data_IF_781841065480
#
_entry.id   IF_781841065480
#
_cell.length_a   1.000
_cell.length_b   1.000
_cell.length_c   1.000
_cell.angle_alpha   90.00
_cell.angle_beta   90.00
_cell.angle_gamma   90.00
#
_symmetry.space_group_name_H-M   'P 1'
#
loop_
_entity.id
_entity.type
_entity.pdbx_description
1 polymer ?
#
# COMPACT_ATOMS: atom_id res chain seq x y z
N UNK A 1 9.18 18.07 -28.70
CA UNK A 1 9.08 18.41 -27.67
C UNK A 1 9.01 17.97 -26.96
N UNK A 2 8.94 17.79 -27.59
CA UNK A 2 8.76 17.13 -27.21
C UNK A 2 9.10 17.50 -25.76
N UNK A 3 9.07 17.42 -25.83
CA UNK A 3 9.20 17.65 -24.66
C UNK A 3 8.87 18.02 -24.20
N UNK A 4 8.58 18.62 -24.56
CA UNK A 4 7.95 18.88 -23.79
C UNK A 4 7.11 18.32 -23.39
N UNK A 5 7.01 18.33 -23.99
CA UNK A 5 5.56 17.44 -23.55
C UNK A 5 5.81 16.91 -22.72
N UNK A 6 6.68 16.91 -22.72
CA UNK A 6 7.03 16.30 -21.66
C UNK A 6 6.74 16.77 -20.41
N UNK A 7 6.39 18.11 -20.13
CA UNK A 7 5.80 18.73 -19.44
C UNK A 7 4.65 17.91 -18.80
N UNK A 8 4.15 17.79 -19.42
CA UNK A 8 2.95 16.92 -18.39
C UNK A 8 3.25 15.99 -17.95
N UNK A 9 4.29 15.43 -18.60
CA UNK A 9 4.81 14.13 -17.74
C UNK A 9 5.18 14.74 -16.29
N UNK A 10 6.66 15.16 -15.86
CA UNK A 10 6.42 15.68 -14.83
C UNK A 10 5.16 15.44 -13.73
N UNK A 11 4.02 16.15 -14.35
CA UNK A 11 2.88 16.28 -13.98
C UNK A 11 2.23 15.02 -13.20
N UNK A 12 2.37 14.01 -14.09
CA UNK A 12 2.23 13.16 -13.65
C UNK A 12 2.70 12.19 -12.52
N UNK A 13 3.96 12.30 -12.81
CA UNK A 13 5.00 11.85 -11.83
C UNK A 13 4.42 12.22 -10.33
N UNK A 14 3.90 13.66 -10.27
CA UNK A 14 4.07 13.81 -8.87
C UNK A 14 3.12 13.43 -8.60
N UNK A 15 1.99 12.51 -9.27
CA UNK A 15 0.72 11.73 -8.05
C UNK A 15 1.86 10.01 -8.06
N UNK A 16 2.42 9.81 -8.79
CA UNK A 16 2.65 8.41 -7.88
C UNK A 16 2.88 7.87 -6.66
N UNK A 17 2.03 6.93 -6.64
CA UNK A 17 1.81 6.16 -5.35
C UNK A 17 2.98 5.21 -4.88
N UNK A 18 3.66 5.72 -5.00
CA UNK A 18 4.95 4.51 -4.08
C UNK A 18 4.53 3.75 -3.00
N UNK A 19 4.59 2.12 -3.01
CA UNK A 19 4.04 1.35 -2.59
C UNK A 19 4.54 0.35 -2.56
N UNK A 20 4.44 0.18 -1.12
CA UNK A 20 5.28 -1.08 -0.10
C UNK A 20 4.58 -2.32 0.24
N UNK A 21 5.20 -3.53 -0.38
CA UNK A 21 3.95 -4.68 -0.32
C UNK A 21 4.02 -5.57 0.63
N UNK A 22 3.62 -6.14 1.66
CA UNK A 22 4.00 -7.16 2.16
C UNK A 22 2.83 -8.08 1.73
N UNK A 23 3.52 -9.20 1.29
CA UNK A 23 2.81 -10.60 0.83
C UNK A 23 4.03 -11.37 0.85
N UNK A 24 3.83 -12.68 1.04
CA UNK A 24 4.45 -13.71 1.19
C UNK A 24 4.60 -14.50 -0.41
N UNK A 25 3.24 -14.85 -0.63
CA UNK A 25 3.06 -15.49 -2.09
C UNK A 25 3.68 -14.47 -3.54
N UNK A 26 4.49 -15.03 -4.00
CA UNK A 26 5.06 -14.27 -5.35
C UNK A 26 4.16 -14.09 -6.48
N UNK A 27 3.33 -15.00 -6.50
CA UNK A 27 2.21 -14.56 -7.24
C UNK A 27 1.51 -13.97 -7.18
N UNK A 28 0.69 -13.74 -5.57
CA UNK A 28 -0.63 -13.48 -5.31
C UNK A 28 0.25 -11.80 -5.69
N UNK A 29 1.45 -11.26 -5.12
CA UNK A 29 2.35 -10.28 -5.47
C UNK A 29 2.29 -9.73 -6.42
N UNK A 30 2.73 -10.20 -7.28
CA UNK A 30 3.13 -10.01 -8.76
C UNK A 30 1.25 -9.77 -9.63
N UNK A 31 0.41 -10.64 -8.96
CA UNK A 31 -0.59 -10.03 -9.96
C UNK A 31 -1.58 -9.17 -9.07
N UNK A 32 -1.22 -8.64 -7.78
CA UNK A 32 -1.75 -7.54 -7.10
C UNK A 32 -0.79 -6.43 -7.80
N UNK A 33 0.20 -5.85 -8.26
CA UNK A 33 1.30 -5.19 -8.34
C UNK A 33 0.60 -4.67 -9.72
N UNK A 34 0.27 -6.03 -10.62
CA UNK A 34 0.11 -5.64 -11.78
C UNK A 34 -1.34 -5.07 -12.13
N UNK A 35 -1.98 -4.98 -11.46
CA UNK A 35 -3.46 -4.99 -11.63
C UNK A 35 -3.74 -3.39 -10.66
N UNK A 36 -3.01 -3.02 -9.80
CA UNK A 36 -2.91 -1.74 -9.35
C UNK A 36 -2.24 -0.59 -10.31
N UNK A 37 -0.90 -1.35 -10.65
CA UNK A 37 0.17 -0.56 -11.53
C UNK A 37 -0.87 0.03 -13.01
N UNK A 38 -1.46 -1.14 -12.82
CA UNK A 38 -2.38 -0.82 -14.71
C UNK A 38 -3.46 0.08 -14.34
N UNK A 39 -4.03 -0.14 -13.23
CA UNK A 39 -5.50 0.40 -13.10
C UNK A 39 -5.62 1.59 -12.29
N UNK A 40 -4.17 2.08 -11.57
CA UNK A 40 -4.36 3.55 -10.75
C UNK A 40 -3.21 4.00 -11.12
N UNK A 41 -2.30 4.81 -9.88
CA UNK A 41 -1.20 5.63 -9.70
C UNK A 41 -0.08 5.09 -8.81
N UNK A 42 -0.11 3.70 -8.17
CA UNK A 42 0.35 2.50 -7.71
C UNK A 42 1.87 2.42 -8.49
N UNK A 43 3.24 2.88 -7.34
CA UNK A 43 4.15 2.43 -8.39
C UNK A 43 4.60 1.48 -7.15
N UNK A 44 5.35 0.21 -7.45
CA UNK A 44 5.50 -0.77 -6.01
C UNK A 44 6.89 -0.62 -6.23
N UNK A 45 7.62 0.21 -5.17
CA UNK A 45 9.01 0.12 -4.54
C UNK A 45 9.81 -0.47 -4.30
N UNK A 46 8.99 -2.00 -3.18
CA UNK A 46 9.73 -2.95 -2.48
C UNK A 46 8.83 -4.38 -2.39
N UNK A 47 9.01 -4.78 -1.76
CA UNK A 47 7.91 -5.64 -1.09
C UNK A 47 9.14 -6.67 -0.37
N UNK A 48 8.26 -7.22 0.72
CA UNK A 48 9.00 -8.62 1.90
C UNK A 48 8.02 -9.21 1.89
N UNK A 49 8.68 -10.55 2.67
CA UNK A 49 7.88 -11.80 2.60
C UNK A 49 7.75 -12.37 3.64
N UNK A 50 8.37 -11.70 4.97
CA UNK A 50 8.56 -12.12 6.53
C UNK A 50 8.26 -11.20 7.02
N UNK A 51 7.76 -11.24 8.02
CA UNK A 51 7.70 -9.69 9.34
C UNK A 51 8.77 -8.96 9.65
N UNK A 52 10.00 -9.88 9.84
CA UNK A 52 10.82 -9.21 10.05
C UNK A 52 11.80 -8.22 8.93
N UNK A 53 11.91 -9.05 7.90
CA UNK A 53 12.21 -8.59 6.63
C UNK A 53 11.44 -7.09 6.37
N UNK A 54 10.04 -7.01 6.80
CA UNK A 54 9.73 -5.87 6.31
C UNK A 54 9.74 -5.04 7.46
N UNK A 55 9.54 -5.26 8.79
CA UNK A 55 9.97 -4.29 9.82
C UNK A 55 11.48 -3.49 9.68
N UNK A 56 12.31 -4.56 9.31
CA UNK A 56 13.87 -4.04 8.98
C UNK A 56 13.07 -2.71 7.91
N UNK A 57 12.66 -3.18 6.57
CA UNK A 57 12.44 -2.14 5.70
C UNK A 57 11.93 -1.09 6.13
N UNK A 58 10.88 -1.20 6.67
CA UNK A 58 10.30 0.20 7.05
C UNK A 58 10.88 1.16 8.04
N UNK A 59 12.07 0.28 8.74
CA UNK A 59 12.87 1.25 9.56
C UNK A 59 13.69 1.77 8.90
N UNK A 60 14.05 1.60 7.76
CA UNK A 60 15.07 1.67 7.35
C UNK A 60 14.55 2.97 5.79
N UNK A 61 13.54 2.86 5.49
CA UNK A 61 13.01 3.78 4.37
C UNK A 61 11.24 4.11 5.10
N UNK A 62 11.47 4.85 6.37
CA UNK A 62 10.70 5.62 6.72
C UNK A 62 9.75 6.65 6.05
N UNK A 63 10.78 7.67 5.36
CA UNK A 63 10.05 8.34 4.43
C UNK A 63 9.33 8.67 3.11
N UNK A 64 9.88 7.07 2.41
CA UNK A 64 10.61 6.57 1.13
C UNK A 64 8.73 6.17 0.48
N UNK A 65 7.65 5.75 1.31
CA UNK A 65 6.33 5.00 0.62
C UNK A 65 5.51 6.05 1.19
N UNK A 66 4.57 5.94 0.06
CA UNK A 66 3.15 6.46 0.48
C UNK A 66 1.63 5.19 0.75
N UNK A 67 2.20 4.94 0.71
CA UNK A 67 1.43 3.34 1.03
C UNK A 67 1.87 1.77 1.30
N UNK A 68 1.69 1.27 2.23
CA UNK A 68 1.63 -0.33 2.29
C UNK A 68 0.64 -0.89 2.14
N UNK A 69 0.47 -2.02 1.84
CA UNK A 69 -0.12 -3.02 1.65
C UNK A 69 0.20 -4.11 2.27
N UNK A 70 -0.48 -4.65 3.31
CA UNK A 70 -0.05 -5.61 4.43
C UNK A 70 -0.44 -7.04 4.50
N UNK A 71 -0.01 -8.32 3.98
CA UNK A 71 -0.86 -9.11 4.45
C UNK A 71 -0.85 -10.04 5.77
N UNK A 72 -1.74 -10.18 6.56
CA UNK A 72 -1.97 -10.18 7.82
C UNK A 72 -0.69 -11.48 8.24
N UNK A 73 -1.46 -12.73 7.47
CA UNK A 73 -1.16 -14.47 7.38
C UNK A 73 -0.18 -14.49 7.08
N UNK A 74 1.52 -14.14 7.25
CA UNK A 74 2.32 -14.79 6.32
C UNK A 74 2.77 -15.67 6.81
N UNK A 75 4.06 -16.75 6.21
CA UNK A 75 4.58 -17.96 6.59
C UNK A 75 5.81 -17.81 7.53
N UNK A 76 6.21 -16.37 7.45
CA UNK A 76 6.89 -16.04 9.06
C UNK A 76 6.74 -14.95 9.37
N UNK A 77 6.21 -14.80 10.72
CA UNK A 77 5.80 -13.83 11.55
C UNK A 77 3.83 -13.35 11.41
N UNK A 78 4.19 -12.31 11.22
CA UNK A 78 2.69 -11.95 11.42
C UNK A 78 2.70 -10.36 10.62
N UNK A 79 1.72 -10.07 9.86
CA UNK A 79 1.48 -8.47 9.51
C UNK A 79 0.77 -7.78 10.54
N UNK A 80 0.20 -8.16 11.95
CA UNK A 80 0.20 -7.66 13.18
C UNK A 80 1.27 -7.24 13.68
N UNK A 81 2.38 -7.62 12.98
CA UNK A 81 3.94 -7.05 14.05
C UNK A 81 4.71 -5.64 12.72
N UNK A 82 3.97 -6.13 11.47
CA UNK A 82 3.99 -5.05 10.95
C UNK A 82 3.67 -3.64 10.42
N UNK A 83 2.18 -3.61 11.01
CA UNK A 83 1.40 -2.99 11.31
C UNK A 83 1.33 -2.07 12.78
N UNK A 84 2.30 -2.97 13.74
CA UNK A 84 3.06 -2.02 14.93
C UNK A 84 3.79 -1.18 14.68
N UNK A 85 4.74 -1.77 13.19
CA UNK A 85 6.36 -0.85 13.10
C UNK A 85 5.23 0.34 12.54
N UNK A 86 4.38 0.13 11.59
CA UNK A 86 3.78 1.75 10.85
C UNK A 86 3.15 2.36 11.60
N UNK A 87 2.43 2.15 12.77
CA UNK A 87 1.93 3.31 13.65
C UNK A 87 2.92 4.48 13.78
N UNK A 88 4.27 4.35 14.14
CA UNK A 88 4.61 5.95 14.09
C UNK A 88 4.54 7.02 12.65
N UNK A 89 4.17 6.24 11.48
CA UNK A 89 4.13 6.93 10.15
C UNK A 89 3.86 8.25 10.27
N UNK A 90 3.89 8.94 9.26
CA UNK A 90 3.28 10.48 8.68
C UNK A 90 2.07 9.64 8.23
N UNK A 91 0.87 10.79 8.76
CA UNK A 91 -0.40 11.07 8.57
C UNK A 91 -0.74 11.09 7.05
N UNK A 92 -0.16 11.26 6.40
CA UNK A 92 -0.22 11.30 4.63
C UNK A 92 0.28 9.63 4.04
N UNK A 93 1.07 8.69 5.13
CA UNK A 93 1.05 7.75 5.11
C UNK A 93 0.19 6.79 5.08
N UNK A 94 -0.30 6.01 4.51
CA UNK A 94 -1.54 5.07 4.62
C UNK A 94 -0.94 3.22 4.56
N UNK A 95 -1.74 3.01 5.32
CA UNK A 95 -1.59 1.43 5.56
C UNK A 95 -2.41 0.89 5.11
N UNK A 96 -3.03 -0.36 4.36
CA UNK A 96 -4.27 -1.17 4.20
C UNK A 96 -3.56 -2.52 4.77
N UNK A 97 -4.70 -3.52 4.42
CA UNK A 97 -4.34 -4.62 4.93
C UNK A 97 -5.57 -5.20 4.18
N UNK A 98 -4.14 -6.41 3.47
CA UNK A 98 -5.68 -7.42 2.33
C UNK A 98 -5.16 -8.72 3.32
N UNK A 99 -6.40 -9.37 3.22
CA UNK A 99 -6.58 -10.91 4.24
C UNK A 99 -7.22 -11.43 3.74
N UNK A 100 -6.98 -12.70 3.70
CA UNK A 100 -8.37 -13.84 3.51
C UNK A 100 -9.38 -14.08 4.37
N UNK A 101 -8.71 -13.72 5.81
CA UNK A 101 -9.85 -13.62 6.72
C UNK A 101 -10.41 -11.98 7.55
N UNK A 102 -10.92 -11.57 6.82
CA UNK A 102 -11.10 -10.36 7.09
C UNK A 102 -12.44 -10.05 7.72
N UNK A 103 -12.88 -10.76 8.65
CA UNK A 103 -13.78 -10.87 9.96
C UNK A 103 -13.84 -9.92 10.72
N UNK A 104 -14.73 -9.26 10.91
CA UNK A 104 -14.99 -8.05 11.96
C UNK A 104 -14.50 -8.09 13.23
N UNK A 105 -13.52 -9.40 13.48
CA UNK A 105 -12.70 -9.09 14.59
C UNK A 105 -11.76 -8.51 14.08
N UNK A 106 -11.08 -9.25 13.35
CA UNK A 106 -9.54 -9.13 12.66
C UNK A 106 -9.85 -7.13 11.74
N UNK A 107 -11.12 -7.10 11.71
CA UNK A 107 -11.10 -5.45 11.46
C UNK A 107 -10.62 -4.42 12.01
N UNK A 108 -11.58 -5.10 13.22
CA UNK A 108 -11.48 -4.44 14.11
C UNK A 108 -10.26 -4.45 15.25
N UNK A 109 -9.20 -5.11 15.10
CA UNK A 109 -7.84 -5.31 15.62
C UNK A 109 -7.37 -4.97 15.16
N UNK A 110 -7.00 -4.61 13.65
CA UNK A 110 -6.47 -3.70 12.28
C UNK A 110 -6.86 -2.39 12.97
N UNK A 111 -7.62 -1.69 13.01
CA UNK A 111 -8.00 -0.71 13.05
C UNK A 111 -7.72 -0.18 14.66
N UNK A 112 -7.47 -0.80 15.07
CA UNK A 112 -6.91 -0.58 16.42
C UNK A 112 -5.19 -0.44 16.72
N UNK A 113 -4.92 -1.32 15.48
CA UNK A 113 -3.16 -0.92 15.17
C UNK A 113 -3.10 -0.23 14.14
N UNK A 114 -3.92 0.90 13.76
CA UNK A 114 -4.04 2.04 13.28
C UNK A 114 -3.68 1.66 11.66
N UNK A 115 -4.48 0.96 10.91
CA UNK A 115 -4.99 0.45 9.20
C UNK A 115 -5.92 1.25 9.25
N UNK A 116 -5.67 1.91 7.76
CA UNK A 116 -6.75 2.73 7.45
C UNK A 116 -7.73 1.99 6.59
N UNK A 117 -7.35 0.64 6.23
CA UNK A 117 -8.39 0.01 5.67
C UNK A 117 -7.95 -1.24 5.97
N UNK A 118 -9.28 -2.60 6.04
CA UNK A 118 -9.36 -3.74 5.80
C UNK A 118 -9.57 -4.40 4.53
N UNK A 119 -9.34 -5.41 3.46
CA UNK A 119 -9.80 -5.80 2.44
C UNK A 119 -9.56 -7.11 2.46
N UNK A 120 -11.02 -7.75 1.97
CA UNK A 120 -10.91 -8.84 1.84
C UNK A 120 -10.48 -9.44 0.29
N UNK A 121 -9.39 -10.50 0.52
CA UNK A 121 -8.39 -10.97 -0.65
C UNK A 121 -9.75 -11.36 -1.63
N UNK A 122 -10.64 -12.09 -1.20
CA UNK A 122 -11.38 -13.17 -2.16
C UNK A 122 -12.26 -12.41 -2.94
N UNK A 123 -13.08 -11.28 -2.03
CA UNK A 123 -14.19 -10.48 -2.91
C UNK A 123 -13.81 -8.79 -2.64
N UNK A 124 -12.86 -8.40 -1.95
CA UNK A 124 -12.62 -6.99 -2.09
C UNK A 124 -11.62 -6.04 -2.72
N UNK A 125 -11.10 -7.02 -3.80
CA UNK A 125 -10.15 -6.50 -4.87
C UNK A 125 -10.29 -5.38 -5.41
N UNK A 126 -11.53 -4.99 -6.15
CA UNK A 126 -12.13 -3.91 -6.42
C UNK A 126 -12.17 -2.65 -5.54
N UNK A 127 -12.38 -3.49 -4.55
CA UNK A 127 -12.79 -2.14 -3.34
C UNK A 127 -11.00 -1.27 -3.28
N UNK A 128 -10.05 -2.42 -2.90
CA UNK A 128 -8.83 -1.60 -2.75
C UNK A 128 -8.18 -1.43 -4.04
N UNK A 129 -8.68 -1.24 -5.25
CA UNK A 129 -8.11 -0.59 -5.87
C UNK A 129 -9.20 0.86 -6.15
N UNK A 130 -10.38 0.91 -5.90
CA UNK A 130 -11.07 2.30 -5.85
C UNK A 130 -10.12 2.71 -4.71
N UNK A 131 -10.03 2.01 -3.64
CA UNK A 131 -9.20 2.94 -2.45
C UNK A 131 -8.01 3.66 -2.95
N UNK A 132 -6.86 2.74 -3.68
CA UNK A 132 -5.67 3.16 -4.56
C UNK A 132 -5.74 4.35 -5.39
N UNK A 133 -6.94 4.75 -6.07
CA UNK A 133 -7.11 5.72 -7.11
C UNK A 133 -7.90 7.25 -6.10
N UNK A 134 -8.04 6.89 -5.11
CA UNK A 134 -8.53 8.00 -4.19
C UNK A 134 -7.35 8.24 -3.94
N UNK A 135 -6.44 7.57 -3.51
CA UNK A 135 -5.31 8.19 -2.47
C UNK A 135 -4.55 8.83 -3.71
N UNK A 136 -4.10 8.25 -4.48
CA UNK A 136 -3.70 9.35 -5.79
C UNK A 136 -3.65 9.99 -6.11
N UNK A 137 -5.54 10.03 -6.23
CA UNK A 137 -6.15 11.42 -6.44
C UNK A 137 -6.09 12.64 -5.63
N UNK A 138 -5.99 12.17 -4.27
CA UNK A 138 -5.80 13.15 -3.23
C UNK A 138 -4.26 13.75 -3.05
N UNK A 139 -3.81 12.94 -3.80
CA UNK A 139 -1.88 13.30 -3.54
C UNK A 139 -1.95 14.00 -4.64
N UNK A 140 -2.66 14.15 -5.75
CA UNK A 140 -2.51 15.15 -6.57
C UNK A 140 -2.61 16.59 -6.15
N UNK A 141 -1.91 17.23 -6.80
CA UNK A 141 -1.35 18.52 -6.21
C UNK A 141 -2.62 19.38 -6.06
N UNK A 142 -3.33 19.35 -6.81
CA UNK A 142 -4.42 20.37 -7.03
C UNK A 142 -4.80 20.61 -5.89
N UNK A 143 -4.78 19.92 -5.12
CA UNK A 143 -5.39 19.88 -4.13
C UNK A 143 -5.35 21.23 -3.69
N UNK A 144 -5.07 21.95 -4.03
CA UNK A 144 -5.11 23.07 -3.73
C UNK A 144 -6.11 23.85 -3.52
N UNK A 145 -6.59 23.77 -3.39
CA UNK A 145 -7.46 24.53 -2.97
C UNK A 145 -7.65 24.81 -2.69
#
# INVERSE_FOLDING_TARGET
MAGWAAKGMSFDMTSTLKTYIVEDNATIRENLVGTLEELTRVAAIGHSETEIDARRWLIEHTDDWDLAIVDLFLKQGSGLGVLQECMQRRSSQKVVVLSNYATPDIRKRCAQLGADAVFDKSNEIDALVDFCALLSNQGAPASPA
#
